data_IF_027027717034
#
_entry.id   IF_027027717034
#
_cell.length_a   1.000
_cell.length_b   1.000
_cell.length_c   1.000
_cell.angle_alpha   90.00
_cell.angle_beta   90.00
_cell.angle_gamma   90.00
#
_symmetry.space_group_name_H-M   'P 1'
#
loop_
_entity.id
_entity.type
_entity.pdbx_description
1 polymer ?
#
# COMPACT_ATOMS: atom_id res chain seq x y z
N UNK A 1 45.12 -40.27 13.52
CA UNK A 1 43.66 -39.57 14.36
C UNK A 1 43.49 -38.33 13.04
N UNK A 2 42.38 -38.34 12.05
CA UNK A 2 42.02 -38.04 11.09
C UNK A 2 41.10 -36.57 11.93
N UNK A 3 41.70 -35.07 11.86
CA UNK A 3 41.47 -33.79 12.66
C UNK A 3 39.98 -33.62 11.65
N UNK A 4 38.54 -33.91 12.30
CA UNK A 4 37.68 -33.56 11.69
C UNK A 4 37.45 -32.09 11.96
N UNK A 5 37.44 -31.31 10.40
CA UNK A 5 36.81 -30.02 10.66
C UNK A 5 35.07 -29.97 10.92
N UNK A 6 35.24 -29.31 11.82
CA UNK A 6 33.98 -28.98 12.66
C UNK A 6 33.28 -27.73 11.31
N UNK A 7 32.22 -27.81 10.78
CA UNK A 7 31.25 -27.76 10.07
C UNK A 7 30.81 -26.37 10.57
N UNK A 8 31.56 -24.98 9.40
CA UNK A 8 31.43 -23.31 9.84
C UNK A 8 29.86 -23.43 10.03
N UNK A 9 29.22 -23.25 10.72
CA UNK A 9 28.30 -22.01 10.90
C UNK A 9 27.88 -21.69 10.14
N UNK A 10 26.77 -21.71 9.57
CA UNK A 10 26.71 -20.57 8.19
C UNK A 10 26.55 -19.43 8.68
N UNK A 11 27.78 -18.31 8.18
CA UNK A 11 27.94 -17.07 8.16
C UNK A 11 26.97 -16.29 7.02
N UNK A 12 26.95 -15.26 7.32
CA UNK A 12 26.01 -14.41 6.09
C UNK A 12 26.63 -14.17 4.81
N UNK A 13 26.56 -14.22 3.84
CA UNK A 13 26.17 -13.72 2.28
C UNK A 13 27.42 -12.27 2.50
N UNK A 14 28.85 -12.18 1.63
CA UNK A 14 29.24 -11.94 1.91
C UNK A 14 28.84 -10.47 1.31
N UNK A 15 27.90 -10.17 0.60
CA UNK A 15 27.47 -8.83 0.27
C UNK A 15 26.28 -8.20 0.98
N UNK A 16 25.82 -9.47 2.11
CA UNK A 16 25.06 -9.14 3.24
C UNK A 16 25.60 -8.87 4.60
N UNK A 17 27.26 -8.95 4.83
CA UNK A 17 27.94 -8.70 5.72
C UNK A 17 28.63 -7.04 5.13
N UNK A 18 28.59 -6.89 3.86
CA UNK A 18 28.81 -5.27 3.16
C UNK A 18 27.51 -4.12 3.70
N UNK A 19 26.33 -5.10 2.94
CA UNK A 19 25.49 -3.77 3.97
C UNK A 19 25.12 -3.76 5.01
N UNK A 20 25.79 -4.86 6.18
CA UNK A 20 25.30 -4.35 7.36
C UNK A 20 26.38 -3.56 7.92
N UNK A 21 27.39 -3.43 7.24
CA UNK A 21 28.70 -2.54 7.33
C UNK A 21 28.58 -0.92 6.94
N UNK A 22 27.59 -1.00 6.30
CA UNK A 22 27.57 0.40 5.08
C UNK A 22 26.18 0.89 6.35
N UNK A 23 24.68 0.13 6.67
CA UNK A 23 23.88 0.62 7.10
C UNK A 23 24.00 0.80 8.25
N UNK A 24 25.20 0.60 9.36
CA UNK A 24 25.70 0.58 10.64
C UNK A 24 26.26 1.55 10.44
N UNK A 25 27.65 1.82 9.52
CA UNK A 25 28.02 3.40 9.28
C UNK A 25 27.40 4.41 8.99
N UNK A 26 26.11 4.59 8.14
CA UNK A 26 25.60 5.63 7.67
C UNK A 26 24.45 5.86 9.50
N UNK A 27 24.09 5.46 9.70
CA UNK A 27 23.18 4.90 10.84
C UNK A 27 24.26 5.84 12.24
N UNK A 28 25.78 5.14 12.08
CA UNK A 28 26.31 5.79 13.47
C UNK A 28 26.83 7.03 13.08
N UNK A 29 26.65 7.95 11.62
CA UNK A 29 27.33 9.14 11.06
C UNK A 29 26.80 10.63 11.91
N UNK A 30 27.78 11.10 12.65
CA UNK A 30 27.61 12.27 13.21
C UNK A 30 27.58 13.95 12.56
N UNK A 31 27.38 13.38 11.13
CA UNK A 31 27.93 14.41 10.35
C UNK A 31 26.99 14.70 9.01
N UNK A 32 26.82 15.86 7.88
CA UNK A 32 26.46 15.74 6.81
C UNK A 32 27.65 15.27 5.79
N UNK A 33 29.13 15.67 5.92
CA UNK A 33 29.59 15.40 4.93
C UNK A 33 30.42 13.44 5.63
N UNK A 34 29.83 13.04 6.45
CA UNK A 34 29.80 11.44 6.81
C UNK A 34 28.61 10.89 6.23
N UNK A 35 27.23 11.10 6.28
CA UNK A 35 26.39 10.76 5.89
C UNK A 35 26.44 10.60 4.54
N UNK A 36 26.42 12.05 3.59
CA UNK A 36 27.06 11.62 2.26
C UNK A 36 28.08 10.61 1.69
N UNK A 37 29.71 10.32 2.39
CA UNK A 37 30.12 8.84 2.17
C UNK A 37 29.62 7.98 2.55
N UNK A 38 28.99 7.97 3.04
CA UNK A 38 28.12 6.57 3.75
C UNK A 38 27.40 5.88 2.58
N UNK A 39 25.61 7.00 2.47
CA UNK A 39 25.30 7.16 1.11
C UNK A 39 25.47 6.61 -0.36
N UNK A 40 26.41 7.16 -0.80
CA UNK A 40 26.91 6.95 -1.69
C UNK A 40 27.49 5.56 -2.10
N UNK A 41 28.13 5.29 -0.84
CA UNK A 41 28.66 3.66 -1.12
C UNK A 41 27.82 2.62 -0.76
N UNK A 42 26.64 3.15 -0.08
CA UNK A 42 25.46 1.89 0.52
C UNK A 42 24.61 2.75 -0.92
N UNK A 43 23.95 3.36 -1.44
CA UNK A 43 23.89 3.50 -2.77
C UNK A 43 24.41 2.26 -3.97
N UNK A 44 25.30 3.01 -4.32
CA UNK A 44 26.09 1.59 -4.89
C UNK A 44 26.19 0.12 -5.06
N UNK A 45 26.21 -0.12 -3.88
CA UNK A 45 26.06 -1.56 -3.17
C UNK A 45 25.06 -1.98 -3.58
N UNK A 46 23.59 -1.34 -3.49
CA UNK A 46 22.40 -1.47 -3.51
C UNK A 46 21.63 -1.36 -4.95
N UNK A 47 22.67 -0.89 -5.76
CA UNK A 47 22.23 -0.58 -7.42
C UNK A 47 23.31 -1.57 -8.17
N UNK A 48 24.16 -2.14 -7.38
CA UNK A 48 24.39 -3.54 -7.68
C UNK A 48 23.69 -4.99 -7.31
N UNK A 49 23.47 -5.09 -6.50
CA UNK A 49 22.46 -5.90 -5.88
C UNK A 49 21.13 -6.12 -6.76
N UNK A 50 20.51 -5.22 -6.71
CA UNK A 50 19.15 -4.54 -7.78
C UNK A 50 19.88 -5.03 -9.20
N UNK A 51 20.54 -4.19 -9.59
CA UNK A 51 21.26 -4.78 -11.11
C UNK A 51 21.77 -6.71 -11.35
N UNK A 52 22.13 -7.29 -10.30
CA UNK A 52 21.90 -8.53 -10.57
C UNK A 52 21.29 -9.44 -10.16
N UNK A 53 19.88 -8.65 -9.88
CA UNK A 53 18.55 -9.34 -9.11
C UNK A 53 18.81 -10.02 -8.11
N UNK A 54 19.33 -9.72 -7.14
CA UNK A 54 19.75 -10.57 -6.19
C UNK A 54 19.20 -10.11 -4.34
N UNK A 55 17.63 -10.23 -4.41
CA UNK A 55 16.76 -9.83 -3.57
C UNK A 55 16.89 -10.62 -2.23
N UNK A 56 17.71 -11.42 -2.40
CA UNK A 56 17.81 -12.46 -0.74
C UNK A 56 18.55 -11.79 -0.03
N UNK A 57 19.73 -11.05 -0.43
CA UNK A 57 20.63 -10.48 0.12
C UNK A 57 20.19 -9.02 0.49
N UNK A 58 18.98 -8.42 0.09
CA UNK A 58 18.65 -7.31 0.34
C UNK A 58 18.09 -7.61 1.86
N UNK A 59 17.20 -8.64 1.44
CA UNK A 59 15.96 -8.90 2.67
C UNK A 59 16.51 -9.77 3.75
N UNK A 60 17.56 -10.37 3.32
CA UNK A 60 18.09 -11.20 4.43
C UNK A 60 19.14 -10.16 5.37
N UNK A 61 19.35 -9.13 5.10
CA UNK A 61 19.81 -7.47 5.54
C UNK A 61 18.87 -7.27 6.18
N UNK A 62 17.76 -6.53 6.14
CA UNK A 62 16.90 -6.34 6.66
C UNK A 62 16.25 -6.70 7.76
N UNK A 63 16.00 -8.63 7.84
CA UNK A 63 15.79 -9.19 8.49
C UNK A 63 16.85 -9.29 9.50
N UNK A 64 18.23 -9.24 9.46
CA UNK A 64 19.25 -9.36 10.36
C UNK A 64 18.64 -8.05 11.25
N UNK A 65 18.90 -7.09 10.87
CA UNK A 65 19.09 -5.45 11.22
C UNK A 65 17.53 -5.47 12.22
N UNK A 66 16.43 -5.88 11.41
CA UNK A 66 15.10 -5.84 12.16
C UNK A 66 15.35 -5.90 13.89
N UNK A 67 16.31 -7.07 14.04
CA UNK A 67 16.46 -7.35 15.36
C UNK A 67 17.50 -6.81 16.08
N UNK A 68 18.40 -6.39 15.29
CA UNK A 68 19.95 -6.00 15.49
C UNK A 68 19.92 -4.35 15.82
N UNK A 69 19.75 -3.86 14.78
CA UNK A 69 19.68 -2.28 14.94
C UNK A 69 18.73 -1.00 14.53
N UNK A 70 17.26 -0.30 15.05
CA UNK A 70 16.08 -0.57 14.49
C UNK A 70 16.79 0.48 13.30
N UNK A 71 17.47 1.81 13.52
CA UNK A 71 18.11 2.72 13.36
C UNK A 71 18.86 2.29 11.56
N UNK A 72 19.88 1.26 11.89
CA UNK A 72 20.21 0.79 10.34
C UNK A 72 19.46 0.41 9.88
N UNK A 73 18.45 -0.75 10.53
CA UNK A 73 17.24 -0.89 9.50
C UNK A 73 16.85 0.21 8.81
N UNK A 74 16.46 1.10 9.67
CA UNK A 74 15.23 2.18 8.28
C UNK A 74 16.37 2.70 7.56
N UNK A 75 17.61 2.90 7.35
CA UNK A 75 18.64 3.73 6.98
C UNK A 75 18.98 2.75 5.56
N UNK A 76 18.91 1.64 5.90
CA UNK A 76 19.00 0.70 5.17
C UNK A 76 18.08 0.36 3.92
N UNK A 77 16.55 0.27 4.71
CA UNK A 77 15.09 0.18 4.03
C UNK A 77 15.13 1.62 3.15
N UNK A 78 15.30 2.77 3.80
CA UNK A 78 14.67 3.60 2.76
C UNK A 78 16.14 3.85 1.71
N UNK A 79 17.07 3.66 1.99
CA UNK A 79 17.75 3.59 0.98
C UNK A 79 17.72 2.47 -0.34
N UNK A 80 17.07 1.66 0.14
CA UNK A 80 16.64 0.27 -0.66
C UNK A 80 15.24 0.82 -1.85
N UNK A 81 14.34 1.18 -1.09
CA UNK A 81 12.77 2.07 -1.41
C UNK A 81 13.46 2.46 -2.99
N UNK A 82 14.60 4.00 -2.23
CA UNK A 82 14.58 4.84 -3.05
C UNK A 82 15.96 5.04 -4.06
N UNK A 83 16.69 3.39 -4.08
CA UNK A 83 17.01 3.12 -5.69
C UNK A 83 16.68 2.44 -6.06
N UNK A 84 15.53 1.60 -5.93
CA UNK A 84 14.83 0.64 -6.02
C UNK A 84 13.43 1.66 -6.82
N UNK A 85 12.94 2.57 -6.44
CA UNK A 85 11.82 3.58 -7.50
C UNK A 85 12.76 4.31 -8.24
N UNK A 86 13.74 4.46 -8.23
CA UNK A 86 15.04 5.36 -8.94
C UNK A 86 15.48 4.93 -9.91
N UNK A 87 16.08 3.35 -10.21
CA UNK A 87 17.18 2.46 -9.84
C UNK A 87 18.15 3.18 -11.44
N UNK A 88 17.87 2.59 -12.84
CA UNK A 88 18.61 2.39 -13.35
C UNK A 88 19.10 3.87 -15.07
N UNK A 89 18.09 4.70 -14.64
CA UNK A 89 18.58 6.08 -15.16
C UNK A 89 18.82 7.55 -14.54
N UNK A 90 18.40 7.13 -13.00
CA UNK A 90 18.80 8.24 -12.41
C UNK A 90 20.90 8.63 -12.43
N UNK A 91 21.36 9.05 -13.17
CA UNK A 91 21.97 9.49 -13.83
C UNK A 91 23.03 10.99 -13.06
N UNK A 92 23.74 11.20 -13.78
CA UNK A 92 24.62 12.86 -12.98
C UNK A 92 23.92 13.89 -14.07
N UNK A 93 22.86 13.40 -14.80
CA UNK A 93 22.01 14.76 -15.54
C UNK A 93 20.64 14.66 -15.35
N UNK A 94 20.25 13.38 -14.52
CA UNK A 94 18.57 13.64 -14.32
C UNK A 94 18.53 12.07 -13.65
N UNK A 95 17.40 12.98 -13.19
CA UNK A 95 16.71 12.12 -11.85
C UNK A 95 15.36 11.33 -12.18
N UNK A 96 14.83 10.03 -11.60
CA UNK A 96 13.96 9.32 -12.42
C UNK A 96 13.38 8.90 -11.18
N UNK A 97 11.74 8.68 -11.04
CA UNK A 97 11.46 8.25 -9.60
C UNK A 97 10.33 7.78 -10.26
N UNK A 98 9.69 5.98 -9.96
CA UNK A 98 8.46 5.51 -10.21
C UNK A 98 7.60 6.77 -8.92
N UNK A 99 6.43 6.88 -9.37
CA UNK A 99 5.32 7.24 -8.91
C UNK A 99 4.18 6.45 -8.61
N UNK A 100 3.31 6.20 -8.00
CA UNK A 100 2.14 5.50 -8.03
C UNK A 100 1.03 6.64 -7.70
N UNK A 101 -0.20 6.43 -8.17
CA UNK A 101 -1.47 7.16 -7.67
C UNK A 101 -2.67 5.74 -7.32
N UNK A 102 -2.88 6.17 -5.77
CA UNK A 102 -3.51 5.25 -5.66
C UNK A 102 -4.87 5.67 -5.64
N UNK A 103 -6.11 4.52 -5.74
CA UNK A 103 -7.18 5.26 -5.80
C UNK A 103 -7.93 3.51 -5.22
N UNK A 104 -8.82 4.20 -3.75
CA UNK A 104 -9.33 3.12 -2.96
C UNK A 104 -10.38 2.92 -3.64
N UNK A 105 -11.66 2.17 -4.14
CA UNK A 105 -12.68 1.55 -4.10
C UNK A 105 -13.61 0.21 -3.56
N UNK A 106 -14.66 1.02 -3.74
CA UNK A 106 -15.70 -0.40 -3.40
C UNK A 106 -16.78 -0.63 -3.99
N UNK A 107 -17.01 -1.97 -4.09
CA UNK A 107 -18.32 -2.54 -4.86
C UNK A 107 -19.16 -3.57 -4.44
N UNK A 108 -19.98 -3.69 -4.99
CA UNK A 108 -20.54 -5.27 -4.77
C UNK A 108 -20.44 -5.89 -5.73
N UNK A 109 -19.70 -5.32 -6.59
CA UNK A 109 -18.73 -6.57 -8.04
C UNK A 109 -17.51 -6.58 -8.00
N UNK A 110 -16.86 -7.12 -8.84
CA UNK A 110 -15.33 -6.60 -8.97
C UNK A 110 -14.78 -5.57 -9.17
N UNK A 111 -14.24 -5.11 -8.80
CA UNK A 111 -13.52 -3.88 -8.61
C UNK A 111 -12.94 -3.97 -10.03
N UNK A 112 -12.66 -3.35 -10.62
CA UNK A 112 -11.88 -3.66 -12.73
C UNK A 112 -10.64 -3.42 -11.72
N UNK A 113 -9.36 -3.86 -12.88
CA UNK A 113 -8.30 -4.17 -13.05
C UNK A 113 -7.87 -4.19 -14.09
N UNK A 114 -7.68 -3.26 -15.01
CA UNK A 114 -7.73 -2.98 -16.40
C UNK A 114 -7.09 -2.31 -17.48
N UNK A 115 -7.18 -2.46 -18.65
CA UNK A 115 -6.26 -1.77 -19.47
C UNK A 115 -7.00 0.09 -19.78
N UNK A 116 -6.51 0.78 -19.73
CA UNK A 116 -6.67 2.47 -20.14
C UNK A 116 -6.43 3.15 -21.31
N UNK A 117 -8.20 3.11 -21.96
CA UNK A 117 -7.92 3.72 -23.19
C UNK A 117 -6.49 5.19 -23.34
N UNK A 118 -6.60 5.52 -24.56
CA UNK A 118 -5.36 6.64 -25.03
C UNK A 118 -6.25 7.99 -24.64
N UNK A 119 -7.31 7.66 -24.59
CA UNK A 119 -8.18 8.75 -24.53
C UNK A 119 -8.07 9.44 -22.78
N UNK A 120 -8.17 8.55 -22.07
CA UNK A 120 -8.19 8.46 -20.34
C UNK A 120 -6.75 8.91 -19.98
N UNK A 121 -6.06 7.89 -20.70
CA UNK A 121 -4.20 8.10 -20.38
C UNK A 121 -4.08 9.34 -20.66
N UNK A 122 -4.61 10.22 -21.97
CA UNK A 122 -3.99 11.67 -22.23
C UNK A 122 -4.57 12.81 -21.07
N UNK A 123 -5.89 12.49 -20.41
CA UNK A 123 -6.38 13.06 -19.48
C UNK A 123 -6.12 13.10 -18.26
N UNK A 124 -5.46 12.24 -17.83
CA UNK A 124 -4.44 11.70 -16.20
C UNK A 124 -3.48 12.11 -16.87
N UNK A 125 -2.73 12.22 -17.85
CA UNK A 125 -1.42 13.32 -17.99
C UNK A 125 -1.91 14.63 -18.34
N UNK A 126 -2.44 15.35 -18.54
CA UNK A 126 -2.78 16.16 -18.06
C UNK A 126 -2.97 16.83 -16.58
N UNK A 127 -3.93 16.57 -15.81
CA UNK A 127 -4.18 16.65 -14.62
C UNK A 127 -3.33 16.16 -13.75
N UNK A 128 -2.30 15.08 -13.88
CA UNK A 128 -1.01 15.27 -13.34
C UNK A 128 -0.11 15.90 -13.16
N UNK A 129 0.00 16.28 -15.10
CA UNK A 129 1.03 17.64 -15.06
C UNK A 129 0.72 18.90 -14.62
N UNK A 130 -0.76 19.05 -14.45
CA UNK A 130 -1.82 20.42 -13.70
C UNK A 130 -1.12 20.79 -12.16
N UNK A 131 -1.47 19.71 -11.70
CA UNK A 131 -1.96 19.61 -10.23
C UNK A 131 -0.43 18.83 -9.17
N UNK A 132 0.08 17.76 -9.70
CA UNK A 132 0.61 16.90 -8.78
C UNK A 132 1.93 17.04 -9.26
N UNK A 133 2.76 17.28 -10.57
CA UNK A 133 3.96 17.40 -10.81
C UNK A 133 4.02 18.59 -11.15
N UNK A 134 5.97 19.39 -11.20
CA UNK A 134 6.41 20.21 -10.91
C UNK A 134 6.03 20.56 -12.54
N UNK A 135 6.87 21.71 -12.80
CA UNK A 135 6.88 21.65 -14.29
C UNK A 135 7.98 21.46 -14.76
N UNK A 136 7.98 21.33 -16.71
CA UNK A 136 8.92 20.59 -16.84
C UNK A 136 9.08 19.44 -16.86
N UNK A 137 8.30 18.44 -15.99
CA UNK A 137 8.38 17.30 -15.72
C UNK A 137 7.80 16.22 -16.81
N UNK A 138 9.16 15.79 -17.34
CA UNK A 138 8.76 14.13 -18.06
C UNK A 138 7.95 13.47 -17.47
N UNK A 139 7.05 12.55 -18.32
CA UNK A 139 5.76 11.90 -17.32
C UNK A 139 5.63 10.23 -18.34
N UNK A 140 6.07 9.10 -18.08
CA UNK A 140 5.73 8.39 -18.65
C UNK A 140 4.68 7.46 -17.90
N UNK A 141 3.09 7.01 -18.28
CA UNK A 141 2.16 6.49 -17.34
C UNK A 141 1.95 4.72 -18.12
N UNK A 142 1.72 3.80 -17.53
CA UNK A 142 1.35 2.67 -17.36
C UNK A 142 0.03 2.58 -17.94
N UNK A 143 -0.39 2.05 -19.33
CA UNK A 143 -1.68 1.96 -19.65
C UNK A 143 -2.32 1.36 -19.46
N UNK A 144 -2.50 0.55 -17.71
CA UNK A 144 -2.94 -0.24 -17.05
C UNK A 144 -3.12 0.23 -15.90
N UNK A 145 -4.74 0.34 -15.02
CA UNK A 145 -5.29 0.03 -13.88
C UNK A 145 -5.06 -1.11 -12.90
N UNK A 146 -3.88 -1.36 -12.16
CA UNK A 146 -3.05 -2.31 -11.51
C UNK A 146 -4.18 -2.73 -10.38
N UNK A 147 -4.54 -3.82 -9.55
CA UNK A 147 -4.87 -4.35 -8.56
C UNK A 147 -3.33 -4.60 -7.53
N UNK A 148 -3.24 -4.55 -6.11
CA UNK A 148 -1.98 -5.07 -5.39
C UNK A 148 -1.32 -5.99 -5.52
N UNK A 149 -2.30 -7.29 -6.13
CA UNK A 149 -1.56 -8.61 -7.06
C UNK A 149 -0.83 -8.01 -7.42
N UNK A 150 -0.96 -7.29 -8.74
CA UNK A 150 -0.20 -7.19 -10.27
C UNK A 150 0.65 -5.72 -9.81
N UNK A 151 1.07 -5.05 -8.68
CA UNK A 151 2.16 -4.33 -8.44
C UNK A 151 3.33 -5.38 -8.62
N UNK A 152 4.43 -4.01 -8.76
CA UNK A 152 5.87 -5.42 -8.99
C UNK A 152 6.02 -6.06 -7.38
N UNK A 153 6.48 -7.16 -7.29
CA UNK A 153 6.59 -7.96 -5.89
C UNK A 153 8.56 -7.81 -5.66
N UNK A 154 8.71 -6.97 -4.77
CA UNK A 154 10.13 -7.21 -3.79
C UNK A 154 10.81 -5.63 -5.19
N UNK A 155 11.84 -5.44 -4.43
CA UNK A 155 12.67 -4.32 -5.05
C UNK A 155 13.21 -4.45 -6.33
N UNK A 156 13.95 -5.78 -7.02
CA UNK A 156 14.42 -6.06 -7.95
C UNK A 156 13.09 -5.48 -9.04
N UNK A 157 12.15 -6.55 -8.89
CA UNK A 157 11.31 -6.17 -9.78
C UNK A 157 10.72 -4.90 -9.85
N UNK A 158 10.40 -3.68 -9.02
CA UNK A 158 10.14 -2.61 -8.72
C UNK A 158 11.07 -1.85 -9.77
N UNK A 159 12.57 -2.20 -9.52
CA UNK A 159 13.24 -1.63 -10.04
C UNK A 159 13.91 -1.82 -11.55
N UNK A 160 13.52 -3.05 -12.26
CA UNK A 160 13.57 -3.48 -13.52
C UNK A 160 11.83 -2.43 -13.91
N UNK A 161 10.83 -2.39 -13.26
CA UNK A 161 9.98 -1.79 -13.32
C UNK A 161 9.72 -0.17 -14.13
N UNK A 162 10.79 -0.04 -13.02
CA UNK A 162 10.50 1.60 -12.94
C UNK A 162 12.04 2.11 -13.85
N UNK A 163 12.93 1.21 -14.01
CA UNK A 163 13.86 1.30 -15.36
C UNK A 163 12.81 1.44 -17.01
N UNK A 164 12.10 0.16 -17.03
CA UNK A 164 11.32 0.30 -17.91
C UNK A 164 10.16 1.57 -18.63
N UNK A 165 9.57 2.57 -17.27
CA UNK A 165 8.46 3.17 -17.18
C UNK A 165 9.92 4.78 -17.45
N UNK A 166 10.68 4.22 -16.84
CA UNK A 166 12.02 5.34 -16.84
C UNK A 166 12.54 5.78 -18.52
N UNK A 167 12.88 4.49 -18.87
CA UNK A 167 12.93 4.85 -20.27
C UNK A 167 11.58 5.57 -21.38
N UNK A 168 10.53 4.95 -21.45
CA UNK A 168 9.57 5.71 -21.40
C UNK A 168 9.03 6.87 -21.77
N UNK A 169 9.44 7.36 -20.24
CA UNK A 169 9.73 8.40 -19.66
C UNK A 169 10.35 9.34 -20.51
N UNK A 170 11.93 9.60 -20.79
CA UNK A 170 12.69 9.71 -22.29
C UNK A 170 11.80 10.54 -23.22
N UNK A 171 11.15 9.81 -23.58
CA UNK A 171 10.28 10.92 -24.58
C UNK A 171 9.04 11.39 -24.53
N UNK A 172 8.43 11.21 -23.25
CA UNK A 172 7.27 11.83 -22.74
C UNK A 172 6.13 10.78 -23.57
N UNK A 173 6.48 9.45 -23.53
CA UNK A 173 5.73 8.70 -24.10
C UNK A 173 4.95 7.57 -23.24
N UNK A 174 3.57 6.49 -22.94
CA UNK A 174 3.19 5.96 -22.21
C UNK A 174 3.59 4.28 -22.53
N UNK A 175 3.80 3.69 -21.75
CA UNK A 175 4.01 2.22 -21.67
C UNK A 175 2.71 1.33 -21.68
N UNK A 176 3.10 0.45 -22.70
CA UNK A 176 1.80 -0.23 -22.86
C UNK A 176 2.10 -1.66 -22.08
N UNK A 177 1.30 -2.20 -21.13
CA UNK A 177 1.31 -3.33 -20.59
C UNK A 177 0.91 -4.52 -20.92
N UNK A 178 1.48 -5.54 -21.20
CA UNK A 178 1.03 -6.57 -21.46
C UNK A 178 0.80 -8.05 -20.31
N UNK A 179 -1.04 -7.76 -20.30
CA UNK A 179 -2.01 -8.26 -19.84
C UNK A 179 -1.93 -9.85 -19.72
N UNK A 180 -1.77 -10.87 -20.45
CA UNK A 180 -1.08 -12.60 -20.67
C UNK A 180 -0.75 -12.95 -19.25
N UNK A 181 -0.02 -12.52 -18.31
CA UNK A 181 0.63 -13.09 -17.43
C UNK A 181 0.40 -12.49 -16.16
N UNK A 182 -0.59 -11.03 -16.14
CA UNK A 182 -1.10 -10.71 -14.75
C UNK A 182 -2.11 -11.47 -14.13
N UNK A 183 -1.46 -12.00 -12.79
CA UNK A 183 -1.88 -12.71 -11.73
C UNK A 183 -4.07 -12.37 -11.88
N UNK A 184 -4.22 -13.50 -11.37
CA UNK A 184 -6.06 -12.93 -11.20
C UNK A 184 -6.03 -12.29 -9.85
N UNK A 185 -7.10 -11.31 -9.77
CA UNK A 185 -7.09 -10.64 -8.66
C UNK A 185 -8.04 -11.08 -7.10
N UNK A 186 -7.58 -11.06 -6.35
CA UNK A 186 -8.94 -11.52 -5.14
C UNK A 186 -9.88 -10.62 -5.45
N UNK A 187 -11.33 -10.70 -5.14
CA UNK A 187 -12.35 -10.04 -5.26
C UNK A 187 -12.38 -9.53 -3.42
N UNK A 188 -12.66 -8.76 -3.73
CA UNK A 188 -12.67 -7.76 -1.96
C UNK A 188 -13.70 -6.74 -2.15
N UNK A 189 -14.53 -6.56 -1.20
CA UNK A 189 -15.71 -5.34 -1.10
C UNK A 189 -15.21 -4.20 -1.25
N UNK A 190 -13.99 -4.00 -0.80
CA UNK A 190 -13.01 -2.97 -0.65
C UNK A 190 -11.72 -3.02 -0.86
N UNK A 191 -11.05 -2.20 -2.23
CA UNK A 191 -9.86 -2.59 -2.29
C UNK A 191 -9.16 -1.59 -3.65
N UNK A 192 -7.74 -1.52 -3.25
CA UNK A 192 -7.02 -0.24 -4.11
C UNK A 192 -6.57 -0.70 -5.18
N UNK A 193 -6.81 0.04 -5.96
CA UNK A 193 -6.41 0.13 -7.43
C UNK A 193 -4.91 1.32 -7.55
N UNK A 194 -4.32 0.76 -8.70
CA UNK A 194 -3.10 1.71 -9.17
C UNK A 194 -2.59 2.37 -10.31
N UNK A 195 -2.89 3.43 -10.57
CA UNK A 195 -2.03 3.91 -12.04
C UNK A 195 -0.61 4.33 -11.64
N UNK A 196 0.33 3.53 -12.14
CA UNK A 196 1.44 3.62 -12.40
C UNK A 196 2.71 4.46 -13.12
N UNK A 197 3.16 5.07 -13.19
CA UNK A 197 4.13 5.94 -13.92
C UNK A 197 5.55 6.49 -13.60
N UNK A 198 6.34 6.73 -14.26
CA UNK A 198 8.14 7.06 -14.00
C UNK A 198 8.06 8.67 -14.44
N UNK A 199 8.40 9.34 -13.62
CA UNK A 199 8.99 11.01 -13.91
C UNK A 199 10.03 11.41 -13.99
N UNK A 200 10.46 12.43 -14.75
CA UNK A 200 11.83 12.65 -15.34
C UNK A 200 12.30 14.16 -15.07
N UNK A 201 13.23 14.02 -14.46
CA UNK A 201 13.69 15.50 -14.35
C UNK A 201 15.29 15.75 -13.98
N UNK A 202 15.64 16.78 -14.61
CA UNK A 202 16.83 17.24 -14.38
C UNK A 202 17.15 17.35 -13.32
N UNK A 203 18.78 16.30 -12.86
CA UNK A 203 19.41 16.24 -11.74
C UNK A 203 19.19 17.58 -10.06
N UNK A 204 18.41 17.44 -9.50
CA UNK A 204 18.04 18.42 -8.50
C UNK A 204 16.80 19.11 -8.75
N UNK A 205 16.45 19.00 -10.27
CA UNK A 205 15.22 19.95 -9.97
C UNK A 205 13.90 19.21 -9.53
N UNK A 206 12.63 20.44 -8.51
CA UNK A 206 11.56 19.86 -8.14
C UNK A 206 10.95 18.73 -9.31
N UNK A 207 10.44 17.53 -8.70
CA UNK A 207 9.51 16.90 -9.10
C UNK A 207 7.82 16.86 -9.13
N UNK A 208 7.67 17.18 -8.15
CA UNK A 208 6.55 17.36 -7.99
C UNK A 208 6.09 19.13 -7.39
N UNK A 209 4.70 19.10 -7.90
CA UNK A 209 3.99 21.08 -7.67
C UNK A 209 4.21 21.53 -6.41
N UNK A 210 4.20 20.66 -5.13
CA UNK A 210 4.07 21.10 -3.80
C UNK A 210 5.90 21.64 -3.85
N UNK A 211 7.04 20.91 -4.25
CA UNK A 211 8.27 21.13 -4.28
C UNK A 211 8.57 22.94 -5.14
N UNK A 212 7.03 23.43 -5.74
CA UNK A 212 7.66 24.89 -6.01
C UNK A 212 7.22 26.18 -5.00
N UNK A 213 7.14 27.08 -5.29
CA UNK A 213 7.05 28.02 -3.85
C UNK A 213 5.83 28.04 -3.71
N UNK A 214 4.67 28.14 -4.70
CA UNK A 214 3.28 28.44 -4.81
C UNK A 214 1.96 27.26 -4.60
N UNK A 215 2.62 26.54 -4.34
CA UNK A 215 1.86 25.05 -3.81
C UNK A 215 1.76 24.09 -2.42
N UNK A 216 0.70 23.90 -1.93
CA UNK A 216 0.93 22.85 -1.00
C UNK A 216 0.57 21.44 -1.19
N UNK A 217 0.72 20.47 -0.65
CA UNK A 217 0.41 18.99 -0.59
C UNK A 217 -0.97 19.05 -0.87
N UNK A 218 -1.54 19.61 0.25
CA UNK A 218 -3.01 19.79 0.27
C UNK A 218 -3.94 19.95 -0.70
N UNK A 219 -3.55 21.74 -1.25
CA UNK A 219 -3.76 22.26 -2.60
C UNK A 219 -3.80 21.05 -3.58
N UNK A 220 -2.74 20.60 -3.79
CA UNK A 220 -2.24 19.45 -5.02
C UNK A 220 -3.58 18.10 -4.53
N UNK A 221 -3.44 17.42 -3.43
CA UNK A 221 -4.31 16.37 -3.27
C UNK A 221 -6.21 17.15 -3.76
N UNK A 222 -6.09 17.96 -3.06
CA UNK A 222 -8.15 18.60 -3.63
C UNK A 222 -8.06 19.00 -5.01
N UNK A 223 -7.39 19.40 -5.71
CA UNK A 223 -7.03 19.87 -6.94
C UNK A 223 -7.13 18.28 -8.30
N UNK A 224 -6.19 17.18 -7.47
CA UNK A 224 -6.17 15.83 -8.04
C UNK A 224 -7.47 15.15 -7.49
N UNK A 225 -8.22 15.11 -6.59
CA UNK A 225 -9.74 14.70 -6.46
C UNK A 225 -10.52 15.29 -6.84
N UNK A 226 -10.35 16.60 -7.21
CA UNK A 226 -11.68 17.14 -8.07
C UNK A 226 -11.66 17.16 -9.89
N UNK A 227 -9.96 16.99 -10.15
CA UNK A 227 -9.98 17.22 -11.85
C UNK A 227 -9.27 15.80 -12.09
N UNK A 228 -8.66 15.02 -11.17
CA UNK A 228 -8.07 13.57 -11.83
C UNK A 228 -9.04 12.61 -11.63
N UNK A 229 -9.41 12.35 -10.45
CA UNK A 229 -10.54 11.59 -10.09
C UNK A 229 -11.99 11.87 -11.01
N UNK A 230 -12.27 12.57 -11.58
CA UNK A 230 -13.36 13.03 -12.83
C UNK A 230 -12.97 11.96 -14.16
N UNK A 231 -11.26 11.80 -14.04
CA UNK A 231 -10.75 11.02 -15.36
C UNK A 231 -11.28 9.37 -15.24
N UNK A 232 -10.82 9.08 -13.60
CA UNK A 232 -10.66 7.49 -13.18
C UNK A 232 -12.24 6.87 -13.31
N UNK A 233 -13.42 8.04 -12.93
CA UNK A 233 -14.55 7.34 -12.81
C UNK A 233 -15.00 6.37 -14.12
N UNK A 234 -14.75 6.81 -15.35
CA UNK A 234 -15.11 6.15 -16.11
C UNK A 234 -14.40 4.21 -16.40
N UNK A 235 -13.40 4.47 -15.68
CA UNK A 235 -12.63 2.79 -15.75
C UNK A 235 -13.12 2.54 -14.32
N UNK A 236 -14.27 2.69 -13.45
CA UNK A 236 -14.91 2.11 -11.67
C UNK A 236 -16.08 2.45 -11.98
N UNK A 237 -16.19 2.20 -13.31
CA UNK A 237 -18.21 2.58 -13.16
C UNK A 237 -18.62 0.95 -11.90
N UNK A 238 -19.79 1.61 -11.52
CA UNK A 238 -20.14 0.83 -10.76
C UNK A 238 -19.34 0.44 -9.25
N UNK A 239 -18.71 1.56 -9.24
CA UNK A 239 -17.62 1.26 -8.07
C UNK A 239 -18.09 3.25 -7.65
N UNK A 240 -17.77 3.12 -6.26
CA UNK A 240 -17.63 4.29 -5.13
C UNK A 240 -15.95 3.81 -5.50
N UNK A 241 -15.85 5.17 -5.16
CA UNK A 241 -14.03 5.18 -5.05
C UNK A 241 -13.30 6.94 -4.68
N UNK A 242 -12.38 6.52 -4.18
CA UNK A 242 -12.10 7.88 -3.62
C UNK A 242 -10.12 7.95 -4.00
N UNK A 243 -9.87 9.27 -4.96
CA UNK A 243 -8.64 9.46 -4.87
C UNK A 243 -7.35 9.36 -3.77
N UNK A 244 -6.35 8.94 -3.80
CA UNK A 244 -5.10 9.47 -3.04
C UNK A 244 -4.41 10.31 -3.74
N UNK A 245 -3.64 11.21 -2.91
CA UNK A 245 -1.80 12.30 -3.45
C UNK A 245 -1.45 11.38 -4.11
N UNK A 246 -0.80 11.74 -5.77
CA UNK A 246 0.12 10.92 -6.31
C UNK A 246 1.59 10.87 -5.47
N UNK A 247 2.39 10.29 -5.22
CA UNK A 247 3.98 10.31 -4.58
C UNK A 247 4.59 8.83 -4.85
N UNK A 248 5.91 9.27 -4.81
CA UNK A 248 6.81 8.06 -4.67
C UNK A 248 6.28 6.96 -4.54
N UNK A 249 6.53 6.05 -5.36
CA UNK A 249 6.00 4.30 -5.66
C UNK A 249 5.89 3.83 -4.20
N UNK A 250 6.75 3.40 -3.09
CA UNK A 250 6.86 3.56 -1.82
C UNK A 250 5.82 3.94 -0.79
N UNK A 251 6.13 5.15 -1.05
CA UNK A 251 5.29 5.93 -0.04
C UNK A 251 4.02 6.17 -0.36
N UNK A 252 3.81 6.60 -1.46
CA UNK A 252 2.16 6.29 -1.91
C UNK A 252 1.55 4.95 -1.62
N UNK A 253 1.95 3.75 -1.66
CA UNK A 253 1.58 2.60 -1.31
C UNK A 253 1.23 2.85 -0.10
N UNK A 254 2.22 2.99 0.86
CA UNK A 254 2.35 3.18 1.98
C UNK A 254 0.54 4.22 2.96
N UNK A 255 0.62 5.04 2.02
CA UNK A 255 -0.09 6.05 2.06
C UNK A 255 -1.77 5.35 1.61
N UNK A 256 -1.48 4.40 1.15
CA UNK A 256 -3.07 3.69 1.00
C UNK A 256 -3.33 2.71 1.14
N UNK A 257 -2.71 1.83 1.93
CA UNK A 257 -2.56 1.25 2.94
C UNK A 257 -3.21 1.77 3.95
N UNK A 258 -2.50 3.18 4.88
CA UNK A 258 -3.18 3.99 5.94
C UNK A 258 -4.35 4.36 5.49
N UNK A 259 -4.86 4.43 4.53
CA UNK A 259 -6.30 5.54 4.02
C UNK A 259 -7.38 4.37 3.97
N UNK A 260 -7.10 3.46 3.57
CA UNK A 260 -7.66 1.94 3.56
C UNK A 260 -8.46 1.55 4.21
N UNK A 261 -7.86 1.86 5.55
CA UNK A 261 -8.57 1.08 7.02
C UNK A 261 -9.65 2.00 7.38
N UNK A 262 -9.83 3.16 7.32
CA UNK A 262 -11.07 3.76 7.17
C UNK A 262 -11.85 3.76 6.39
N UNK A 263 -11.34 3.58 5.04
CA UNK A 263 -12.15 3.63 4.27
C UNK A 263 -12.91 2.18 3.89
N UNK A 264 -11.96 1.25 4.28
CA UNK A 264 -12.83 0.04 4.62
C UNK A 264 -14.07 0.09 5.36
N UNK A 265 -13.96 0.55 6.74
CA UNK A 265 -14.99 0.89 7.58
C UNK A 265 -16.15 1.43 6.85
N UNK A 266 -16.02 2.85 6.41
CA UNK A 266 -16.76 3.25 5.36
C UNK A 266 -17.67 2.38 4.10
N UNK A 267 -16.89 1.87 3.25
CA UNK A 267 -17.63 0.64 2.55
C UNK A 267 -18.47 -0.03 3.13
N UNK A 268 -17.71 -0.96 4.12
CA UNK A 268 -18.53 -2.45 5.19
C UNK A 268 -20.08 -1.30 5.43
N UNK A 269 -20.08 0.11 6.01
CA UNK A 269 -21.71 0.29 6.69
C UNK A 269 -21.98 0.40 5.50
N UNK A 270 -21.47 1.47 4.26
CA UNK A 270 -22.82 1.96 2.95
C UNK A 270 -23.07 0.21 2.14
N UNK A 271 -22.29 -0.47 2.45
CA UNK A 271 -22.68 -1.88 1.77
C UNK A 271 -23.94 -2.40 2.98
N UNK A 272 -23.73 -2.83 3.98
CA UNK A 272 -24.66 -3.28 4.75
C UNK A 272 -25.59 -2.67 5.18
N UNK A 273 -25.84 -0.63 4.85
CA UNK A 273 -26.90 -0.21 5.20
C UNK A 273 -27.96 -0.58 3.66
N UNK A 274 -27.10 -0.85 2.55
CA UNK A 274 -27.71 -0.98 1.14
C UNK A 274 -28.40 -2.28 1.19
N UNK A 275 -27.52 -3.25 1.68
CA UNK A 275 -27.59 -5.15 1.65
C UNK A 275 -29.08 -5.33 2.78
N UNK A 276 -28.73 -4.55 3.91
CA UNK A 276 -30.33 -5.25 4.59
C UNK A 276 -31.29 -4.29 5.20
N UNK A 277 -31.38 -3.24 3.85
CA UNK A 277 -32.00 -2.50 3.96
C UNK A 277 -32.62 -1.72 5.58
N UNK A 278 -31.33 -1.49 6.14
CA UNK A 278 -31.19 -0.53 7.60
C UNK A 278 -29.92 0.50 7.33
N UNK A 279 -30.55 1.57 8.36
CA UNK A 279 -29.77 2.63 8.13
C UNK A 279 -28.49 2.21 9.61
N UNK A 280 -27.57 3.38 9.46
CA UNK A 280 -26.37 2.82 9.75
C UNK A 280 -26.37 3.01 11.48
N UNK A 281 -27.43 3.38 12.23
CA UNK A 281 -27.79 3.91 13.61
C UNK A 281 -28.59 2.26 13.90
N UNK A 282 -29.10 1.57 12.91
CA UNK A 282 -29.49 0.38 12.88
C UNK A 282 -28.92 -0.52 13.10
N UNK A 283 -26.99 -0.42 13.09
CA UNK A 283 -26.13 -1.50 13.15
C UNK A 283 -25.50 -1.33 14.43
N UNK A 284 -25.01 -2.29 15.05
CA UNK A 284 -23.95 -2.75 16.07
C UNK A 284 -22.84 -2.33 15.39
N UNK A 285 -21.32 -2.02 15.95
CA UNK A 285 -20.21 -2.28 15.65
C UNK A 285 -19.44 -2.89 17.12
N UNK A 286 -18.80 -3.93 16.78
CA UNK A 286 -18.10 -4.83 18.04
C UNK A 286 -16.67 -4.35 17.83
N UNK A 287 -15.45 -3.67 18.40
CA UNK A 287 -14.59 -3.77 18.50
C UNK A 287 -13.10 -4.74 19.39
N UNK A 288 -12.08 -5.39 18.43
CA UNK A 288 -11.60 -5.74 19.57
C UNK A 288 -9.99 -6.52 18.91
N UNK A 289 -8.93 -6.29 19.80
CA UNK A 289 -8.11 -6.72 19.77
C UNK A 289 -7.86 -8.03 19.11
N UNK A 290 -7.17 -8.38 18.70
CA UNK A 290 -6.50 -9.86 17.53
C UNK A 290 -4.62 -10.16 18.14
N UNK A 291 -4.29 -10.91 18.84
CA UNK A 291 -2.95 -11.03 19.12
C UNK A 291 -2.50 -12.37 18.70
N UNK A 292 -0.87 -12.74 18.16
CA UNK A 292 -0.57 -13.76 18.34
C UNK A 292 0.97 -13.35 18.74
N UNK A 293 1.80 -12.60 18.94
CA UNK A 293 2.74 -11.99 19.82
C UNK A 293 2.40 -11.13 20.87
N UNK A 294 1.99 -10.07 19.87
CA UNK A 294 1.80 -8.76 20.30
C UNK A 294 0.30 -8.27 19.50
N UNK A 295 -0.51 -7.54 19.84
CA UNK A 295 -1.71 -7.12 19.10
C UNK A 295 -1.07 -6.63 17.84
N UNK A 296 -1.42 -7.32 16.66
CA UNK A 296 -0.86 -7.37 15.14
C UNK A 296 -2.19 -6.60 14.63
N UNK A 297 -3.77 -7.06 14.68
CA UNK A 297 -4.44 -5.61 14.89
C UNK A 297 -5.73 -5.86 15.32
N UNK A 298 -7.15 -4.70 15.22
CA UNK A 298 -7.76 -4.74 15.77
C UNK A 298 -9.46 -5.59 14.45
N UNK A 299 -10.10 -6.07 14.80
CA UNK A 299 -11.21 -6.20 14.68
C UNK A 299 -12.67 -6.05 14.53
N UNK A 300 -13.36 -5.84 13.68
CA UNK A 300 -14.55 -4.94 13.48
C UNK A 300 -16.05 -5.88 13.32
N UNK A 301 -16.87 -6.89 13.78
CA UNK A 301 -17.77 -6.88 13.79
C UNK A 301 -18.93 -6.58 13.45
N UNK A 302 -19.74 -6.75 12.49
CA UNK A 302 -20.77 -5.84 11.89
C UNK A 302 -22.59 -6.45 12.53
N UNK A 303 -23.12 -6.43 13.23
CA UNK A 303 -24.46 -6.80 13.33
C UNK A 303 -25.46 -6.12 13.30
N UNK A 304 -26.99 -6.30 12.91
CA UNK A 304 -28.19 -5.97 13.67
C UNK A 304 -28.61 -5.23 14.95
N UNK A 305 -28.63 -3.78 14.99
CA UNK A 305 -28.96 -3.45 16.65
C UNK A 305 -30.03 -4.46 17.80
N UNK A 306 -29.67 -4.64 18.69
CA UNK A 306 -30.34 -5.98 19.65
C UNK A 306 -30.05 -7.76 18.99
N UNK A 307 -29.38 -7.51 17.56
CA UNK A 307 -28.50 -9.17 17.25
C UNK A 307 -27.26 -9.12 17.90
N UNK A 308 -26.84 -10.51 18.04
CA UNK A 308 -25.06 -10.85 18.13
C UNK A 308 -25.01 -11.67 17.23
N UNK A 309 -25.59 -12.12 16.28
CA UNK A 309 -24.91 -12.59 14.62
C UNK A 309 -24.29 -11.79 13.83
N UNK A 310 -23.15 -11.85 13.35
CA UNK A 310 -22.22 -11.34 13.30
C UNK A 310 -22.38 -11.66 11.64
N UNK A 311 -22.75 -10.37 10.77
CA UNK A 311 -22.84 -10.39 9.09
C UNK A 311 -22.23 -10.13 8.50
N UNK A 312 -21.05 -9.17 8.99
CA UNK A 312 -20.02 -8.58 8.00
C UNK A 312 -18.78 -8.20 9.19
N UNK A 313 -17.55 -8.01 8.79
CA UNK A 313 -16.44 -7.81 9.65
C UNK A 313 -15.36 -6.97 8.34
N UNK A 314 -14.44 -5.85 9.34
CA UNK A 314 -13.60 -5.72 9.07
C UNK A 314 -12.57 -5.47 9.83
N UNK A 315 -10.97 -6.08 9.11
CA UNK A 315 -9.74 -5.89 9.64
C UNK A 315 -9.45 -4.88 9.61
N UNK A 316 -8.88 -4.33 10.68
CA UNK A 316 -7.80 -3.10 10.94
C UNK A 316 -6.03 -3.03 10.92
N UNK A 317 -5.56 -3.67 9.91
CA UNK A 317 -4.49 -3.65 10.72
C UNK A 317 -3.51 -2.95 10.92
N UNK A 318 -2.37 -3.00 12.20
CA UNK A 318 -1.71 -1.72 12.54
C UNK A 318 -0.36 -2.07 11.61
N UNK A 319 -0.05 -0.88 11.42
CA UNK A 319 1.14 -0.57 10.39
C UNK A 319 2.55 0.47 11.22
N UNK A 320 3.67 -0.39 10.66
CA UNK A 320 4.54 0.10 11.03
C UNK A 320 4.75 0.09 12.71
N UNK A 321 5.17 0.93 13.26
CA UNK A 321 5.39 0.83 14.89
C UNK A 321 3.77 1.34 15.34
N UNK A 322 2.92 1.34 14.71
CA UNK A 322 1.82 1.14 15.96
C UNK A 322 1.18 0.09 16.42
N UNK A 323 0.95 0.44 17.98
CA UNK A 323 0.63 -0.38 18.64
C UNK A 323 -1.09 -0.77 18.96
N UNK A 324 -1.24 -1.43 20.05
CA UNK A 324 -2.78 -1.15 20.93
C UNK A 324 -2.78 -0.12 22.04
N UNK A 325 -2.51 0.64 21.08
CA UNK A 325 -2.78 2.54 21.87
C UNK A 325 -4.36 2.82 21.98
N UNK A 326 -4.66 3.36 23.13
CA UNK A 326 -5.95 4.34 22.86
C UNK A 326 -6.17 5.23 21.55
N UNK A 327 -5.42 5.46 21.03
CA UNK A 327 -4.88 6.31 20.23
C UNK A 327 -5.61 5.65 18.41
N UNK A 328 -4.97 4.42 18.43
CA UNK A 328 -5.88 3.56 17.56
C UNK A 328 -7.27 2.90 17.35
N UNK A 329 -7.60 2.78 18.93
CA UNK A 329 -8.94 2.57 18.95
C UNK A 329 -9.77 3.79 18.98
N UNK A 330 -9.66 4.81 19.12
CA UNK A 330 -9.94 6.35 19.40
C UNK A 330 -10.32 6.19 17.93
N UNK A 331 -9.36 6.12 16.96
CA UNK A 331 -9.40 6.78 15.50
C UNK A 331 -10.06 5.32 14.61
N UNK A 332 -10.49 4.20 14.65
CA UNK A 332 -11.62 3.36 14.74
C UNK A 332 -12.95 3.49 14.71
N UNK A 333 -13.38 4.26 16.31
CA UNK A 333 -14.30 4.74 17.26
C UNK A 333 -14.85 6.05 16.00
N UNK A 334 -13.94 6.74 16.04
CA UNK A 334 -14.11 7.96 15.32
C UNK A 334 -14.50 8.07 14.17
N UNK A 335 -13.80 6.77 13.06
CA UNK A 335 -14.23 6.58 11.78
C UNK A 335 -15.52 5.89 11.65
N UNK A 336 -16.13 4.77 12.84
CA UNK A 336 -17.60 4.12 12.70
C UNK A 336 -18.40 5.48 13.20
N UNK A 337 -18.26 6.23 14.30
CA UNK A 337 -19.06 7.55 14.13
C UNK A 337 -19.23 8.37 13.00
N UNK A 338 -18.38 8.54 11.97
CA UNK A 338 -18.33 9.50 11.18
C UNK A 338 -19.39 8.74 9.78
N UNK A 339 -19.05 7.44 10.23
CA UNK A 339 -20.23 6.36 9.15
C UNK A 339 -21.76 6.48 9.69
N UNK A 340 -22.04 6.88 10.94
CA UNK A 340 -23.45 7.07 11.40
C UNK A 340 -23.47 5.76 12.27
N UNK A 341 -22.65 4.91 12.71
CA UNK A 341 -22.71 4.16 14.17
C UNK A 341 -22.81 4.39 15.51
N UNK A 342 -24.33 4.48 15.96
CA UNK A 342 -24.25 5.06 17.06
C UNK A 342 -23.80 4.02 18.59
N UNK A 343 -24.28 2.46 18.03
CA UNK A 343 -23.89 1.53 18.90
C UNK A 343 -22.99 0.83 18.85
N UNK A 344 -21.76 0.98 19.92
CA UNK A 344 -20.07 0.71 19.10
C UNK A 344 -19.68 0.28 20.70
N UNK A 345 -19.67 -1.47 20.66
CA UNK A 345 -19.21 -2.07 21.99
C UNK A 345 -17.42 -2.83 21.66
N UNK A 346 -16.52 -2.02 22.76
CA UNK A 346 -15.28 -1.91 22.46
C UNK A 346 -14.78 -3.42 23.71
N UNK A 347 -14.41 -4.11 22.76
CA UNK A 347 -13.85 -5.68 24.02
C UNK A 347 -12.60 -5.44 24.24
N UNK A 348 -12.52 -5.69 25.19
CA UNK A 348 -10.77 -5.70 26.45
C UNK A 348 -10.00 -6.63 26.08
N UNK A 349 -10.68 -8.01 25.91
CA UNK A 349 -9.81 -9.50 25.76
C UNK A 349 -9.98 -9.82 24.63
N UNK A 350 -8.12 -10.52 24.74
CA UNK A 350 -7.10 -10.67 23.88
C UNK A 350 -7.62 -11.60 23.04
N UNK A 351 -7.97 -11.53 21.66
CA UNK A 351 -8.72 -12.56 20.84
C UNK A 351 -7.46 -13.08 20.06
N UNK A 352 -7.16 -14.74 20.13
CA UNK A 352 -6.41 -15.08 19.07
C UNK A 352 -6.56 -14.89 17.69
N UNK A 353 -5.58 -14.65 16.78
CA UNK A 353 -5.65 -14.75 15.62
C UNK A 353 -6.36 -16.36 15.00
N UNK A 354 -7.79 -16.15 15.04
CA UNK A 354 -8.52 -17.11 14.27
C UNK A 354 -9.15 -17.14 12.89
N UNK A 355 -9.27 -17.73 11.68
CA UNK A 355 -9.62 -18.20 10.63
C UNK A 355 -10.04 -18.77 10.65
N UNK A 356 -11.60 -19.03 9.59
CA UNK A 356 -12.35 -20.05 9.28
C UNK A 356 -11.65 -20.94 8.49
N UNK A 357 -11.87 -22.36 8.81
CA UNK A 357 -11.07 -23.67 8.49
C UNK A 357 -11.64 -23.84 6.93
N UNK A 358 -13.10 -23.47 6.88
CA UNK A 358 -13.56 -23.96 5.61
C UNK A 358 -13.12 -23.04 4.30
N UNK A 359 -13.34 -21.48 4.73
CA UNK A 359 -13.01 -20.59 3.77
C UNK A 359 -11.83 -19.50 3.69
N UNK A 360 -11.07 -19.66 4.76
CA UNK A 360 -9.80 -19.28 5.79
C UNK A 360 -10.00 -17.19 5.56
N UNK A 361 -11.45 -16.98 5.74
CA UNK A 361 -11.89 -15.54 6.25
C UNK A 361 -11.20 -15.35 7.37
N UNK A 362 -11.00 -14.22 7.81
CA UNK A 362 -10.81 -13.74 9.50
C UNK A 362 -12.14 -14.08 10.46
N UNK A 363 -11.58 -14.41 11.50
CA UNK A 363 -13.21 -14.50 12.54
C UNK A 363 -13.20 -13.28 12.88
N UNK A 364 -14.10 -13.06 13.64
CA UNK A 364 -14.44 -11.50 13.99
C UNK A 364 -15.62 -11.82 15.20
N UNK A 365 -15.11 -10.47 16.22
CA UNK A 365 -15.91 -10.22 17.80
C UNK A 365 -17.20 -9.60 17.15
N UNK A 366 -18.20 -10.96 18.36
CA UNK A 366 -19.51 -11.02 18.65
C UNK A 366 -19.63 -9.98 20.13
N UNK A 367 -20.86 -9.76 20.08
CA UNK A 367 -21.25 -9.03 21.33
C UNK A 367 -21.35 -10.39 22.67
N UNK A 368 -21.35 -11.46 22.37
CA UNK A 368 -21.00 -12.31 23.37
C UNK A 368 -19.62 -12.64 23.73
N UNK A 369 -18.43 -11.73 22.80
CA UNK A 369 -17.30 -12.18 23.49
C UNK A 369 -16.68 -13.50 22.54
N UNK A 370 -17.29 -13.90 21.56
CA UNK A 370 -16.27 -14.79 20.70
C UNK A 370 -15.53 -14.66 19.59
N UNK A 371 -15.06 -15.13 19.03
CA UNK A 371 -14.69 -14.52 17.49
C UNK A 371 -15.43 -15.88 16.40
N UNK A 372 -16.42 -15.16 15.61
CA UNK A 372 -17.24 -16.03 14.78
C UNK A 372 -16.97 -15.84 13.47
N UNK A 373 -17.16 -16.76 12.78
CA UNK A 373 -17.74 -16.07 10.95
C UNK A 373 -18.31 -15.49 10.75
N UNK A 374 -18.22 -14.72 9.28
CA UNK A 374 -19.09 -13.46 9.36
C UNK A 374 -19.91 -13.83 8.34
N UNK A 375 -21.45 -13.99 8.44
CA UNK A 375 -22.05 -14.35 7.27
C UNK A 375 -23.18 -13.44 6.95
N UNK A 376 -23.72 -13.19 6.20
CA UNK A 376 -24.62 -12.06 5.76
C UNK A 376 -25.94 -13.59 5.63
N UNK A 377 -27.62 -12.91 6.44
CA UNK A 377 -28.70 -14.16 6.08
C UNK A 377 -29.14 -14.24 4.98
N UNK A 378 -29.37 -15.71 4.73
CA UNK A 378 -29.46 -16.30 3.63
C UNK A 378 -30.75 -15.32 3.00
N UNK A 379 -31.97 -14.73 2.88
CA UNK A 379 -32.12 -13.95 2.12
C UNK A 379 -31.71 -13.61 0.95
N UNK A 380 -30.50 -12.31 1.60
CA UNK A 380 -29.85 -11.28 0.86
C UNK A 380 -28.67 -11.89 0.77
N UNK A 381 -28.17 -13.21 0.82
CA UNK A 381 -26.93 -13.90 0.41
C UNK A 381 -27.96 -14.31 -1.66
N UNK A 382 -28.66 -14.78 -1.62
CA UNK A 382 -29.33 -15.14 -2.37
C UNK A 382 -29.39 -13.95 -3.39
N UNK A 383 -29.50 -12.70 -2.98
CA UNK A 383 -30.27 -11.62 -3.77
C UNK A 383 -28.04 -11.19 -4.79
N UNK A 384 -27.16 -11.11 -3.71
CA UNK A 384 -26.10 -10.56 -4.32
C UNK A 384 -25.83 -11.45 -5.32
N UNK A 385 -25.74 -10.40 -6.84
CA UNK A 385 -25.43 -11.15 -8.16
C UNK A 385 -24.50 -11.99 -8.36
N UNK A 386 -24.53 -13.73 -8.41
CA UNK A 386 -23.61 -14.08 -9.12
C UNK A 386 -22.77 -14.32 -10.15
N UNK A 387 -21.95 -13.61 -11.08
CA UNK A 387 -21.27 -13.13 -11.85
C UNK A 387 -22.47 -12.72 -12.86
N UNK A 388 -21.97 -11.47 -13.33
CA UNK A 388 -22.58 -11.03 -14.75
C UNK A 388 -21.11 -11.24 -15.54
N UNK A 389 -21.39 -12.23 -16.50
CA UNK A 389 -20.31 -12.73 -17.16
C UNK A 389 -19.72 -11.06 -18.51
#
# INVERSE_FOLDING_TARGET
MKRNRLGRRGGLPRDAEQLLWLANGLADSSSRAEDHFWDERLAAAIDGLLGAEDEDSLTTTLDHLSTASVHAYDELADMIESRAEGALKSDARYDVLLIAAPVMAWSRYRIPATPISAAVMANLRVHLKAHVLAKDVKLALADFLFSPDQLPQGYCATADFATHLGKAAETDTDLHIKTDNLPETAQFLSDNRYLLGAVMVPKGAPIFRWQEEECTRDQALEQWRAQGGACIAPLLTGCAFEVVLPNAYFAASREADKTSRPYSIQASVAFLSTTLDAPAAGLRAVVAPFFERQVEEFRIGFTLSGKNEVVHGVVWPLLGAEDDSSETLSEIETTLRACGITDILTLDNEFPMEYCDDCGAPMYPSPEGEAVHAELPEEQAEQMPKHLH
#
